data_IF_059908807745
#
_entry.id   IF_059908807745
#
_cell.length_a   1.000
_cell.length_b   1.000
_cell.length_c   1.000
_cell.angle_alpha   90.00
_cell.angle_beta   90.00
_cell.angle_gamma   90.00
#
_symmetry.space_group_name_H-M   'P 1'
#
loop_
_entity.id
_entity.type
_entity.pdbx_description
1 polymer ?
#
# COMPACT_ATOMS: atom_id res chain seq x y z
N UNK A 1 9.61 -1.19 -27.81
CA UNK A 1 8.78 -1.61 -28.08
C UNK A 1 7.35 -1.42 -28.23
N UNK A 2 6.10 -1.90 -27.67
CA UNK A 2 5.01 -1.60 -28.15
C UNK A 2 4.31 -1.03 -26.89
N UNK A 3 3.57 0.13 -26.32
CA UNK A 3 3.26 0.88 -25.02
C UNK A 3 1.83 0.26 -25.61
N UNK A 4 1.55 -0.26 -24.01
CA UNK A 4 -0.08 -0.81 -23.92
C UNK A 4 -0.51 0.12 -22.07
N UNK A 5 -1.94 -0.13 -22.25
CA UNK A 5 -2.88 0.25 -20.95
C UNK A 5 -2.12 -1.02 -20.30
N UNK A 6 -2.10 -0.45 -18.49
CA UNK A 6 -2.03 -1.57 -17.38
C UNK A 6 -3.07 -2.69 -17.63
N UNK A 7 -4.29 -2.53 -17.92
CA UNK A 7 -5.38 -4.07 -18.47
C UNK A 7 -5.10 -4.66 -19.25
N UNK A 8 -4.26 -4.44 -20.33
CA UNK A 8 -3.78 -5.32 -21.32
C UNK A 8 -2.34 -6.54 -21.17
N UNK A 9 -1.84 -5.74 -19.71
CA UNK A 9 -1.33 -6.80 -19.38
C UNK A 9 -1.76 -8.23 -19.43
N UNK A 10 -0.49 -9.26 -19.90
CA UNK A 10 -0.48 -10.49 -20.15
C UNK A 10 0.95 -11.05 -19.47
N UNK A 11 0.39 -12.37 -18.81
CA UNK A 11 1.10 -13.39 -18.30
C UNK A 11 1.58 -13.90 -18.89
N UNK A 12 3.03 -14.11 -18.50
CA UNK A 12 4.00 -13.87 -17.59
C UNK A 12 3.95 -11.81 -18.16
N UNK A 13 4.28 -11.08 -16.81
CA UNK A 13 5.18 -9.69 -17.40
C UNK A 13 6.38 -10.03 -16.70
N UNK A 14 7.53 -9.16 -17.09
CA UNK A 14 8.45 -9.21 -16.45
C UNK A 14 8.41 -7.36 -15.63
N UNK A 15 8.92 -7.75 -14.51
CA UNK A 15 9.09 -6.42 -13.84
C UNK A 15 10.71 -5.13 -14.04
N UNK A 16 10.32 -4.20 -14.25
CA UNK A 16 11.65 -3.55 -14.89
C UNK A 16 11.66 -2.57 -14.25
N UNK A 17 13.09 -2.30 -13.20
CA UNK A 17 12.87 -0.73 -12.83
C UNK A 17 14.05 0.36 -13.14
N UNK A 18 13.85 1.07 -14.57
CA UNK A 18 14.66 2.02 -15.33
C UNK A 18 14.49 3.79 -14.86
N UNK A 19 15.57 3.73 -14.63
CA UNK A 19 16.50 5.13 -14.40
C UNK A 19 16.71 6.11 -15.51
N UNK A 20 16.47 6.77 -16.22
CA UNK A 20 16.71 7.91 -17.48
C UNK A 20 18.02 8.55 -17.54
N UNK A 21 18.64 8.20 -16.69
CA UNK A 21 19.79 8.94 -16.08
C UNK A 21 21.25 7.90 -15.56
N UNK A 22 20.59 7.16 -15.67
CA UNK A 22 21.27 5.56 -15.43
C UNK A 22 22.21 4.70 -16.45
N UNK A 23 23.08 5.29 -16.83
CA UNK A 23 24.20 4.13 -18.33
C UNK A 23 23.80 2.65 -17.58
N UNK A 24 23.04 2.12 -18.54
CA UNK A 24 23.54 0.76 -18.14
C UNK A 24 24.52 -0.28 -19.10
N UNK A 25 24.76 0.60 -19.96
CA UNK A 25 25.95 -0.14 -21.30
C UNK A 25 25.13 -0.87 -22.04
N UNK A 26 25.97 -2.47 -21.97
CA UNK A 26 25.37 -3.32 -22.51
C UNK A 26 24.33 -4.49 -21.67
N UNK A 27 23.97 -4.12 -20.66
CA UNK A 27 23.23 -4.98 -20.06
C UNK A 27 21.89 -5.68 -20.55
N UNK A 28 21.65 -6.83 -20.43
CA UNK A 28 20.51 -7.07 -20.98
C UNK A 28 19.57 -7.97 -19.79
N UNK A 29 18.23 -7.73 -20.30
CA UNK A 29 17.34 -8.81 -19.49
C UNK A 29 17.16 -10.21 -20.57
N UNK A 30 16.88 -11.02 -20.26
CA UNK A 30 16.16 -12.50 -20.75
C UNK A 30 14.96 -12.50 -20.80
N UNK A 31 14.07 -12.10 -21.93
CA UNK A 31 12.67 -12.13 -21.74
C UNK A 31 12.30 -13.19 -22.56
N UNK A 32 12.51 -13.90 -23.24
CA UNK A 32 11.83 -15.01 -24.23
C UNK A 32 10.88 -15.30 -23.42
N UNK A 33 10.58 -15.99 -22.13
CA UNK A 33 9.13 -16.32 -21.94
C UNK A 33 7.83 -15.21 -21.19
N UNK A 34 8.40 -14.05 -21.22
CA UNK A 34 7.53 -12.92 -21.01
C UNK A 34 6.96 -12.67 -22.03
N UNK A 35 5.41 -11.97 -21.88
CA UNK A 35 4.85 -11.55 -22.76
C UNK A 35 4.50 -9.90 -22.88
N UNK A 36 4.46 -9.08 -21.72
CA UNK A 36 4.28 -7.99 -21.66
C UNK A 36 5.53 -7.49 -20.53
N UNK A 37 6.00 -6.09 -20.15
CA UNK A 37 6.47 -5.63 -19.29
C UNK A 37 5.85 -4.41 -18.78
N UNK A 38 6.17 -4.57 -17.48
CA UNK A 38 5.96 -3.61 -16.34
C UNK A 38 7.11 -2.65 -15.87
N UNK A 39 7.24 -1.70 -15.88
CA UNK A 39 7.73 -0.33 -16.18
C UNK A 39 8.35 0.79 -14.97
N UNK A 40 8.50 0.36 -13.92
CA UNK A 40 8.76 1.37 -13.00
C UNK A 40 9.91 3.02 -14.15
N UNK A 41 9.29 3.45 -13.83
CA UNK A 41 10.60 4.97 -14.43
C UNK A 41 10.80 5.29 -13.85
N UNK A 42 12.18 5.66 -13.56
CA UNK A 42 12.73 7.12 -12.45
C UNK A 42 13.75 7.92 -13.11
N UNK A 43 14.05 9.28 -12.76
CA UNK A 43 14.33 9.84 -13.92
C UNK A 43 15.55 10.83 -12.26
N UNK A 44 16.84 10.03 -12.06
CA UNK A 44 17.69 10.60 -11.03
C UNK A 44 17.16 9.48 -9.87
N UNK A 45 16.62 8.66 -9.72
CA UNK A 45 16.34 8.21 -8.68
C UNK A 45 14.60 8.33 -8.25
N UNK A 46 13.95 9.34 -8.66
CA UNK A 46 13.13 10.02 -8.48
C UNK A 46 11.99 9.24 -9.39
N UNK A 47 10.51 8.31 -8.55
CA UNK A 47 9.72 7.94 -9.54
C UNK A 47 9.13 8.99 -10.01
N UNK A 48 8.81 8.93 -11.35
CA UNK A 48 8.52 9.48 -12.39
C UNK A 48 6.47 9.18 -12.82
N UNK A 49 6.80 7.65 -13.23
CA UNK A 49 5.90 7.05 -14.07
C UNK A 49 5.77 5.41 -13.75
N UNK A 50 4.69 4.64 -14.16
CA UNK A 50 4.96 3.25 -14.46
C UNK A 50 4.71 3.21 -16.12
N UNK A 51 4.99 2.48 -16.39
CA UNK A 51 4.35 2.40 -18.33
C UNK A 51 4.70 0.23 -18.58
N UNK A 52 3.65 0.19 -19.65
CA UNK A 52 3.84 -1.27 -19.94
C UNK A 52 3.63 -1.46 -21.41
N UNK A 53 4.53 -2.01 -21.66
CA UNK A 53 4.69 -2.68 -22.93
C UNK A 53 4.75 -3.66 -23.53
N UNK A 54 4.15 -4.38 -24.63
CA UNK A 54 3.80 -5.42 -25.01
C UNK A 54 5.19 -5.59 -25.84
N UNK A 55 6.27 -6.55 -25.80
CA UNK A 55 7.73 -7.38 -25.71
C UNK A 55 7.61 -8.31 -26.69
N UNK A 56 5.80 -9.35 -26.87
CA UNK A 56 5.93 -10.14 -27.98
C UNK A 56 7.57 -10.71 -28.86
N UNK A 57 7.70 -11.79 -29.02
CA UNK A 57 8.67 -12.21 -29.72
C UNK A 57 9.81 -11.52 -29.37
N UNK A 58 10.63 -10.88 -28.55
CA UNK A 58 11.20 -10.49 -27.88
C UNK A 58 12.21 -11.95 -27.30
N UNK A 59 13.80 -12.26 -27.56
CA UNK A 59 13.96 -12.89 -26.38
C UNK A 59 15.06 -12.28 -25.31
N UNK A 60 15.35 -11.43 -26.03
CA UNK A 60 16.19 -10.37 -24.76
C UNK A 60 15.70 -8.73 -24.76
N UNK A 61 15.85 -8.09 -24.05
CA UNK A 61 16.22 -6.84 -23.94
C UNK A 61 17.25 -6.19 -23.32
N UNK A 62 17.94 -5.20 -24.30
CA UNK A 62 19.02 -4.25 -23.56
C UNK A 62 18.06 -3.27 -22.70
N UNK A 63 19.10 -2.94 -21.49
CA UNK A 63 18.19 -2.00 -20.80
C UNK A 63 18.76 -0.40 -21.12
N UNK A 64 19.03 -0.35 -22.09
CA UNK A 64 19.89 1.02 -22.42
C UNK A 64 18.97 1.60 -23.56
N UNK A 65 18.69 0.70 -24.09
CA UNK A 65 17.43 0.79 -25.10
C UNK A 65 16.09 1.12 -24.55
N UNK A 66 15.77 0.25 -23.83
CA UNK A 66 14.74 0.61 -22.95
C UNK A 66 14.47 2.05 -22.37
N UNK A 67 15.65 2.50 -21.59
CA UNK A 67 16.27 3.85 -21.39
C UNK A 67 15.63 4.77 -22.42
N UNK A 68 16.44 4.56 -23.48
CA UNK A 68 16.53 5.75 -24.72
C UNK A 68 15.27 5.82 -24.85
N UNK A 69 14.55 4.70 -25.24
CA UNK A 69 12.78 4.78 -25.63
C UNK A 69 11.92 5.13 -24.86
N UNK A 70 12.37 5.43 -23.33
CA UNK A 70 11.48 5.95 -21.88
C UNK A 70 12.01 7.64 -22.13
N UNK A 71 13.11 7.70 -22.13
CA UNK A 71 13.64 9.43 -22.14
C UNK A 71 12.90 10.08 -23.71
N UNK A 72 12.54 9.74 -24.70
CA UNK A 72 12.49 9.99 -25.70
C UNK A 72 10.70 10.53 -25.42
N UNK A 73 10.12 9.38 -24.93
CA UNK A 73 8.67 9.75 -24.55
C UNK A 73 8.28 10.39 -23.87
N UNK A 74 8.90 11.86 -23.89
CA UNK A 74 8.41 12.50 -22.35
C UNK A 74 7.70 12.55 -20.93
N UNK A 75 8.77 12.83 -20.02
CA UNK A 75 8.51 11.83 -18.60
C UNK A 75 8.04 13.47 -18.13
N UNK A 76 7.08 13.29 -17.24
CA UNK A 76 6.65 14.07 -16.19
C UNK A 76 8.33 14.71 -15.18
N UNK A 77 8.00 16.01 -14.64
CA UNK A 77 9.15 16.24 -14.12
C UNK A 77 9.41 15.98 -12.83
N UNK A 78 10.25 15.39 -12.73
CA UNK A 78 10.72 14.73 -10.95
C UNK A 78 10.44 15.43 -9.76
N UNK A 79 9.35 15.36 -8.54
CA UNK A 79 9.25 15.84 -7.92
C UNK A 79 10.15 15.70 -6.90
N UNK A 80 11.34 16.13 -6.95
CA UNK A 80 12.06 16.41 -5.73
C UNK A 80 12.16 17.58 -4.95
N UNK A 81 11.75 17.53 -3.22
CA UNK A 81 11.39 18.13 -2.72
C UNK A 81 12.71 18.52 -2.20
N UNK A 82 12.90 20.00 -2.31
CA UNK A 82 14.26 20.48 -1.69
C UNK A 82 14.55 20.70 -0.02
N UNK A 83 13.62 19.63 1.05
CA UNK A 83 14.39 19.61 2.41
C UNK A 83 14.66 17.98 2.76
N UNK A 84 15.88 18.19 3.05
CA UNK A 84 16.12 16.93 4.48
C UNK A 84 15.44 16.86 5.37
N UNK A 85 14.37 16.11 5.70
CA UNK A 85 14.11 15.69 6.79
C UNK A 85 15.17 15.54 7.97
N UNK A 86 15.23 15.79 9.48
CA UNK A 86 15.84 14.71 10.15
C UNK A 86 15.38 14.53 11.40
N UNK A 87 14.10 13.74 11.26
CA UNK A 87 12.68 12.95 11.98
C UNK A 87 13.67 11.69 12.36
N UNK A 88 13.49 11.41 13.57
CA UNK A 88 13.71 9.96 13.91
C UNK A 88 12.25 9.17 13.49
N UNK A 89 12.81 7.73 13.06
CA UNK A 89 12.20 6.89 12.63
C UNK A 89 12.25 5.46 12.96
N UNK A 90 10.65 5.18 13.41
CA UNK A 90 10.99 3.72 13.90
C UNK A 90 9.87 3.27 12.49
N UNK A 91 10.74 1.85 11.65
CA UNK A 91 10.04 1.10 11.04
C UNK A 91 9.53 0.13 11.67
N UNK A 92 7.93 -0.42 11.85
CA UNK A 92 7.55 -1.36 12.68
C UNK A 92 6.94 -2.55 11.40
N UNK A 93 7.31 -3.56 11.73
CA UNK A 93 6.92 -4.57 10.96
C UNK A 93 5.85 -5.64 11.88
N UNK A 94 4.50 -5.64 11.39
CA UNK A 94 3.89 -6.38 11.84
C UNK A 94 4.08 -7.95 11.18
N UNK A 95 4.32 -9.11 11.78
CA UNK A 95 4.49 -10.63 11.22
C UNK A 95 3.84 -11.42 12.15
N UNK A 96 2.92 -12.87 12.00
CA UNK A 96 2.96 -13.95 11.73
C UNK A 96 3.36 -15.13 10.97
N UNK A 97 4.65 -14.50 10.34
CA UNK A 97 5.26 -15.58 9.44
C UNK A 97 6.74 -15.36 9.31
N UNK A 98 7.70 -16.33 10.02
CA UNK A 98 9.16 -16.38 10.41
C UNK A 98 9.60 -16.43 9.12
N UNK A 99 9.16 -17.05 7.86
CA UNK A 99 9.75 -17.52 6.64
C UNK A 99 9.74 -15.97 5.65
N UNK A 100 9.00 -15.08 6.06
CA UNK A 100 8.71 -13.99 5.20
C UNK A 100 9.50 -12.83 5.50
N UNK A 101 9.62 -12.50 7.16
CA UNK A 101 10.33 -11.44 8.21
C UNK A 101 11.63 -11.00 7.29
N UNK A 102 12.57 -12.48 6.85
CA UNK A 102 13.87 -12.07 6.46
C UNK A 102 14.52 -11.04 5.47
N UNK A 103 13.09 -11.05 4.42
CA UNK A 103 13.17 -10.62 3.28
C UNK A 103 13.15 -8.59 3.47
N UNK A 104 12.21 -8.75 4.64
CA UNK A 104 11.83 -7.24 4.32
C UNK A 104 12.96 -6.50 5.59
N UNK A 105 13.41 -7.41 6.74
CA UNK A 105 14.92 -6.89 7.06
C UNK A 105 15.87 -6.99 6.41
N UNK A 106 16.35 -7.93 5.60
CA UNK A 106 17.44 -7.75 4.71
C UNK A 106 17.44 -6.56 3.57
N UNK A 107 16.05 -6.18 2.79
CA UNK A 107 16.02 -4.75 2.46
C UNK A 107 16.15 -3.18 3.12
N UNK A 108 16.16 -3.58 4.57
CA UNK A 108 16.43 -2.74 5.63
C UNK A 108 17.65 -2.13 6.27
N UNK A 109 18.35 -3.45 5.87
CA UNK A 109 19.76 -3.27 6.03
C UNK A 109 20.61 -2.75 4.74
N UNK A 110 19.65 -2.27 3.45
CA UNK A 110 20.34 -1.47 2.36
C UNK A 110 19.62 0.10 2.11
N UNK A 111 19.05 0.50 3.56
CA UNK A 111 18.88 2.00 3.23
C UNK A 111 19.87 2.78 2.95
N UNK A 112 19.56 3.71 2.38
CA UNK A 112 20.75 4.93 1.95
C UNK A 112 20.92 5.38 3.11
N UNK A 113 19.58 6.01 4.32
CA UNK A 113 19.90 6.53 5.28
C UNK A 113 19.38 5.57 6.55
N UNK A 114 20.53 5.19 7.02
CA UNK A 114 20.39 4.07 8.24
C UNK A 114 20.21 4.83 9.41
N UNK A 115 19.86 5.66 9.84
CA UNK A 115 19.23 6.58 11.08
C UNK A 115 17.64 6.03 11.53
N UNK A 116 17.33 5.03 11.97
CA UNK A 116 16.11 4.81 12.09
C UNK A 116 16.23 2.98 12.96
N UNK A 117 15.59 2.82 14.13
CA UNK A 117 15.02 1.65 14.65
C UNK A 117 14.03 0.40 13.94
N UNK A 118 14.10 -0.53 14.27
CA UNK A 118 13.19 -1.32 13.68
C UNK A 118 12.60 -2.05 14.92
N UNK A 119 11.09 -2.26 14.51
CA UNK A 119 10.47 -2.71 15.67
C UNK A 119 9.75 -4.00 15.24
N UNK A 120 9.94 -4.77 15.39
CA UNK A 120 9.60 -6.40 14.89
C UNK A 120 8.06 -6.71 16.17
N UNK A 121 6.53 -6.75 15.14
CA UNK A 121 6.02 -6.86 16.17
C UNK A 121 5.39 -8.45 16.13
N UNK A 122 5.84 -9.01 16.88
CA UNK A 122 4.93 -10.94 16.46
C UNK A 122 3.81 -10.97 17.24
N UNK A 123 2.74 -11.41 16.00
CA UNK A 123 1.57 -11.69 15.89
C UNK A 123 1.11 -12.93 15.94
N UNK A 124 2.21 -13.88 16.07
CA UNK A 124 1.95 -15.30 16.79
C UNK A 124 2.03 -15.75 17.91
N UNK A 125 0.85 -16.58 18.24
CA UNK A 125 0.05 -17.24 19.07
C UNK A 125 0.93 -17.23 20.37
N UNK A 126 2.69 -17.66 19.80
CA UNK A 126 3.62 -18.27 20.84
C UNK A 126 4.50 -16.90 21.56
N UNK A 127 4.89 -15.90 20.31
CA UNK A 127 5.80 -15.04 20.23
C UNK A 127 7.37 -15.17 19.70
N UNK A 128 7.56 -16.68 19.27
CA UNK A 128 8.87 -17.09 18.97
C UNK A 128 9.41 -16.26 17.97
N UNK A 129 8.63 -15.89 16.40
CA UNK A 129 8.92 -15.21 15.83
C UNK A 129 9.86 -13.97 15.99
N UNK A 130 9.32 -13.35 16.96
CA UNK A 130 10.28 -11.67 17.33
C UNK A 130 11.63 -12.42 18.41
N UNK A 131 11.07 -13.38 19.30
CA UNK A 131 12.67 -14.05 20.22
C UNK A 131 13.15 -14.43 19.54
N UNK A 132 13.13 -15.18 18.40
CA UNK A 132 14.09 -15.67 17.26
C UNK A 132 15.40 -14.59 16.74
N UNK A 133 14.91 -13.38 16.45
CA UNK A 133 15.36 -12.02 15.90
C UNK A 133 15.92 -11.17 16.73
N UNK A 134 16.96 -11.52 17.26
CA UNK A 134 17.98 -10.69 18.64
C UNK A 134 19.01 -9.94 17.53
N UNK A 135 19.21 -10.05 16.50
CA UNK A 135 20.33 -9.50 15.84
C UNK A 135 20.03 -9.88 14.15
N UNK A 136 19.89 -8.61 13.10
CA UNK A 136 19.29 -8.56 11.86
C UNK A 136 20.84 -7.86 11.39
N UNK A 137 22.32 -8.18 10.63
CA UNK A 137 22.71 -7.11 9.76
C UNK A 137 22.94 -5.58 10.41
N UNK A 138 23.28 -5.19 11.63
CA UNK A 138 23.52 -4.21 12.28
C UNK A 138 22.29 -3.50 12.17
N UNK A 139 21.16 -3.88 12.18
CA UNK A 139 19.90 -2.93 12.60
C UNK A 139 19.92 -2.82 13.79
N UNK A 140 19.24 -1.89 14.51
CA UNK A 140 19.01 -1.66 16.10
C UNK A 140 17.08 -2.22 15.90
N UNK A 141 17.51 -3.42 16.21
CA UNK A 141 16.10 -4.21 16.64
C UNK A 141 15.39 -4.02 18.13
N UNK A 142 13.92 -3.78 17.98
CA UNK A 142 13.32 -3.89 19.28
C UNK A 142 11.99 -4.84 18.98
N UNK A 143 11.48 -5.26 20.08
CA UNK A 143 10.44 -6.35 19.91
C UNK A 143 9.33 -5.88 20.40
N UNK A 144 8.11 -6.28 20.30
CA UNK A 144 7.14 -6.59 21.46
C UNK A 144 6.05 -8.01 20.58
N UNK A 145 5.44 -8.56 21.25
CA UNK A 145 4.25 -9.60 21.61
C UNK A 145 2.83 -9.20 21.36
N UNK A 146 2.37 -9.42 20.44
CA UNK A 146 0.27 -9.43 20.60
C UNK A 146 0.06 -10.40 20.27
N UNK A 147 -0.71 -11.66 20.95
CA UNK A 147 -0.89 -12.70 20.91
C UNK A 147 -2.20 -12.95 20.55
N UNK A 148 -2.99 -11.99 20.35
CA UNK A 148 -4.10 -12.18 19.82
C UNK A 148 -4.27 -11.57 18.50
N UNK A 149 -4.75 -12.78 17.57
CA UNK A 149 -4.79 -12.63 15.65
C UNK A 149 -4.84 -10.74 15.46
N UNK A 150 -5.11 -10.39 14.69
CA UNK A 150 -5.21 -9.06 14.08
C UNK A 150 -4.32 -7.99 13.50
N UNK A 151 -4.46 -7.52 12.40
CA UNK A 151 -2.80 -6.57 11.87
C UNK A 151 -2.71 -5.58 12.80
N UNK A 152 -4.52 -4.75 13.27
CA UNK A 152 -4.62 -3.53 13.96
C UNK A 152 -4.46 -3.64 15.38
N UNK A 153 -4.50 -5.01 15.47
CA UNK A 153 -4.18 -5.40 17.73
C UNK A 153 -2.73 -5.34 17.43
N UNK A 154 -1.68 -5.74 16.26
CA UNK A 154 -0.26 -6.37 16.20
C UNK A 154 -0.15 -4.23 16.16
N UNK A 155 -0.42 -3.38 15.32
CA UNK A 155 -0.32 -2.13 15.06
C UNK A 155 -0.41 -1.30 16.31
N UNK A 156 -1.37 -1.68 17.16
CA UNK A 156 -1.81 -0.68 18.01
C UNK A 156 -0.53 -0.85 19.55
N UNK A 157 -0.36 -2.38 19.34
CA UNK A 157 0.42 -3.09 20.48
C UNK A 157 2.13 -2.49 20.14
N UNK A 158 2.27 -2.42 18.66
CA UNK A 158 3.43 -1.60 18.18
C UNK A 158 3.74 -0.05 18.87
N UNK A 159 2.32 0.41 18.45
CA UNK A 159 2.44 2.02 18.66
C UNK A 159 2.68 2.57 20.05
N UNK A 160 2.25 1.40 21.13
CA UNK A 160 2.91 1.59 22.60
C UNK A 160 4.68 1.62 22.69
N UNK A 161 5.14 1.16 21.86
CA UNK A 161 6.80 0.70 21.93
C UNK A 161 7.18 1.72 21.41
N UNK A 162 6.85 2.48 20.27
CA UNK A 162 7.25 3.40 19.37
C UNK A 162 7.45 4.76 20.00
N UNK A 163 9.22 5.22 20.10
CA UNK A 163 9.36 6.68 20.51
C UNK A 163 9.96 7.70 19.86
N UNK A 164 9.76 7.52 19.10
CA UNK A 164 10.14 8.37 17.81
C UNK A 164 9.46 9.25 17.00
N UNK A 165 9.55 9.99 16.84
CA UNK A 165 8.82 11.24 15.81
C UNK A 165 7.92 10.43 15.00
N UNK A 166 8.13 9.75 14.30
CA UNK A 166 7.83 9.08 12.99
C UNK A 166 7.26 7.92 13.39
N UNK A 167 6.29 6.76 13.02
CA UNK A 167 6.71 5.94 12.39
C UNK A 167 6.08 5.04 10.79
N UNK A 168 7.25 3.93 10.58
CA UNK A 168 6.60 3.81 9.00
C UNK A 168 6.28 2.57 9.30
N UNK A 169 5.15 1.84 8.42
CA UNK A 169 4.18 0.78 8.59
C UNK A 169 5.40 -0.08 7.35
N UNK A 170 6.02 -1.39 7.26
CA UNK A 170 6.56 -2.59 6.14
C UNK A 170 5.89 -3.52 6.45
N UNK A 171 5.24 -4.45 5.60
CA UNK A 171 4.82 -5.35 5.63
C UNK A 171 5.92 -6.50 5.83
N UNK A 172 5.78 -7.75 6.10
CA UNK A 172 6.69 -8.87 6.35
C UNK A 172 6.97 -9.22 4.98
N UNK A 173 6.65 -9.52 3.81
CA UNK A 173 6.47 -9.85 2.63
C UNK A 173 6.78 -8.75 1.65
N UNK A 174 7.40 -8.15 1.99
CA UNK A 174 8.14 -6.77 1.20
C UNK A 174 9.30 -6.50 0.88
N UNK A 175 9.29 -5.63 0.13
CA UNK A 175 10.83 -5.64 0.09
C UNK A 175 10.95 -3.57 -0.09
N UNK A 176 11.62 -3.26 1.14
CA UNK A 176 11.78 -1.79 0.94
C UNK A 176 12.97 -1.02 0.32
N UNK A 177 12.17 -0.42 -0.91
CA UNK A 177 13.61 0.21 -1.74
C UNK A 177 15.03 0.88 -0.83
N UNK A 178 15.81 1.01 -1.97
CA UNK A 178 17.06 1.27 -1.03
C UNK A 178 17.18 3.06 -0.59
N UNK A 179 16.21 3.57 -1.20
CA UNK A 179 16.07 4.78 -0.29
C UNK A 179 14.94 4.95 0.27
N UNK A 180 13.91 4.34 0.28
CA UNK A 180 12.39 4.37 1.31
C UNK A 180 12.66 5.33 2.25
N UNK A 181 13.40 4.75 3.33
CA UNK A 181 13.35 5.40 4.65
C UNK A 181 13.98 7.00 4.45
N UNK A 182 14.79 7.23 3.69
CA UNK A 182 15.30 8.66 3.04
C UNK A 182 13.98 9.48 2.74
N UNK A 183 13.25 8.83 1.68
CA UNK A 183 12.25 9.19 0.97
C UNK A 183 10.85 9.64 1.95
N UNK A 184 10.54 8.53 2.72
CA UNK A 184 9.63 8.77 3.74
C UNK A 184 9.75 10.02 4.69
N UNK A 185 11.11 10.31 5.54
CA UNK A 185 11.58 11.76 5.97
C UNK A 185 11.98 12.54 5.36
N UNK A 186 11.87 12.89 4.23
CA UNK A 186 11.76 13.85 2.68
C UNK A 186 10.29 14.02 2.82
N UNK A 187 9.35 13.55 2.74
CA UNK A 187 7.80 13.16 2.56
C UNK A 187 7.18 14.53 3.58
N UNK A 188 7.62 13.90 4.93
CA UNK A 188 7.02 14.27 5.99
C UNK A 188 8.24 16.23 6.42
N UNK A 189 9.00 15.98 5.95
CA UNK A 189 9.89 17.39 5.28
C UNK A 189 8.99 18.51 3.91
N UNK A 190 7.71 17.89 3.89
CA UNK A 190 7.39 18.84 3.36
C UNK A 190 6.67 20.22 3.21
N UNK A 191 6.75 20.89 2.74
CA UNK A 191 6.20 22.47 3.41
C UNK A 191 4.73 22.13 4.11
N UNK A 192 4.01 21.50 3.48
CA UNK A 192 2.48 21.09 4.20
C UNK A 192 2.53 20.52 5.39
N UNK A 193 3.55 20.30 5.96
CA UNK A 193 4.05 19.25 7.46
C UNK A 193 2.55 18.14 7.41
N UNK A 194 2.64 17.30 6.28
CA UNK A 194 1.81 16.05 6.47
C UNK A 194 2.03 15.64 7.92
N UNK A 195 1.23 14.85 8.59
CA UNK A 195 0.32 13.85 9.40
C UNK A 195 1.05 12.72 9.06
N UNK A 196 0.76 12.21 7.59
CA UNK A 196 0.55 10.75 7.28
C UNK A 196 1.58 10.93 5.88
N UNK A 197 2.41 10.16 5.54
CA UNK A 197 2.81 9.92 4.43
C UNK A 197 2.57 8.38 3.60
N UNK A 198 1.56 8.37 2.82
CA UNK A 198 0.79 6.92 1.94
C UNK A 198 2.51 6.97 0.36
N UNK A 199 3.02 5.78 1.02
CA UNK A 199 4.22 5.73 -0.62
C UNK A 199 3.42 4.62 -1.30
N UNK A 200 4.13 4.20 -2.60
CA UNK A 200 3.34 3.55 -3.41
C UNK A 200 4.62 1.43 -3.73
N UNK A 201 3.12 0.63 -3.19
CA UNK A 201 3.56 -0.40 -3.49
C UNK A 201 3.44 -1.01 -4.37
N UNK A 202 4.39 -1.81 -5.46
CA UNK A 202 4.60 -2.56 -6.50
C UNK A 202 4.70 -3.74 -6.56
N UNK A 203 4.42 -4.15 -7.89
CA UNK A 203 4.63 -5.56 -7.89
C UNK A 203 6.11 -6.28 -7.66
N UNK A 204 6.56 -6.99 -6.93
CA UNK A 204 8.60 -7.73 -7.00
C UNK A 204 8.44 -8.56 -8.09
N UNK A 205 7.51 -8.98 -8.33
CA UNK A 205 7.49 -9.93 -9.73
C UNK A 205 6.23 -10.22 -10.32
N UNK A 206 5.61 -10.92 -11.70
CA UNK A 206 4.89 -11.05 -12.04
C UNK A 206 4.32 -12.11 -12.74
N UNK A 207 4.87 -13.66 -12.33
CA UNK A 207 4.82 -14.51 -12.67
C UNK A 207 3.73 -15.31 -13.18
N UNK A 208 2.61 -15.28 -12.42
CA UNK A 208 1.47 -15.73 -12.33
C UNK A 208 0.25 -15.09 -12.80
N UNK A 209 -1.03 -15.48 -13.45
CA UNK A 209 -1.94 -14.83 -13.71
C UNK A 209 -2.46 -14.18 -12.85
N UNK A 210 -2.82 -14.54 -11.44
CA UNK A 210 -3.33 -14.09 -10.36
C UNK A 210 -2.48 -12.52 -10.21
N UNK A 211 -1.40 -12.26 -10.21
CA UNK A 211 -0.34 -10.84 -10.06
C UNK A 211 -1.09 -10.29 -10.68
N UNK A 212 -0.67 -10.72 -12.39
CA UNK A 212 -1.51 -10.01 -13.62
C UNK A 212 -2.96 -9.54 -13.61
N UNK A 213 -3.32 -10.39 -13.25
CA UNK A 213 -4.73 -9.80 -12.92
C UNK A 213 -4.85 -8.49 -11.31
N UNK A 214 -4.35 -8.99 -10.32
CA UNK A 214 -4.36 -8.29 -9.56
C UNK A 214 -3.77 -6.46 -10.25
N UNK A 215 -3.15 -6.86 -10.54
CA UNK A 215 -2.09 -5.56 -11.33
C UNK A 215 -3.27 -4.71 -12.53
N UNK A 216 -3.90 -5.66 -13.52
CA UNK A 216 -4.95 -5.26 -14.27
C UNK A 216 -5.92 -4.52 -13.06
N UNK A 217 -6.17 -4.68 -12.19
CA UNK A 217 -7.43 -4.30 -11.18
C UNK A 217 -7.44 -3.39 -10.70
N UNK A 218 -5.98 -2.89 -10.95
CA UNK A 218 -5.12 -1.47 -10.38
C UNK A 218 -4.44 -1.56 -9.14
N UNK A 219 -3.64 -2.64 -8.83
CA UNK A 219 -3.16 -3.14 -7.92
C UNK A 219 -2.90 -2.55 -6.53
N UNK A 220 -1.90 -2.04 -5.61
CA UNK A 220 -1.98 -1.58 -4.30
C UNK A 220 -2.60 -0.29 -4.51
N UNK A 221 -1.86 1.05 -5.55
CA UNK A 221 -2.38 2.14 -5.76
C UNK A 221 -3.47 2.66 -6.39
N UNK A 222 -4.31 1.46 -6.20
CA UNK A 222 -5.64 1.43 -6.96
C UNK A 222 -5.88 2.79 -8.08
N UNK A 223 -4.84 2.79 -8.97
CA UNK A 223 -4.47 3.57 -10.12
C UNK A 223 -4.30 5.51 -9.69
N UNK A 224 -4.28 5.44 -8.31
CA UNK A 224 -3.46 6.85 -7.89
C UNK A 224 -2.42 7.09 -9.17
N UNK A 225 -1.98 8.33 -9.45
CA UNK A 225 -0.71 8.54 -10.29
C UNK A 225 0.65 8.45 -9.19
N UNK A 226 1.38 8.07 -10.50
CA UNK A 226 2.89 8.34 -9.81
C UNK A 226 4.10 9.73 -9.12
N UNK A 227 2.66 10.82 -9.21
CA UNK A 227 3.42 11.89 -8.78
C UNK A 227 2.42 12.50 -7.45
N UNK A 228 3.23 13.13 -6.68
CA UNK A 228 3.00 13.55 -5.37
C UNK A 228 1.62 14.26 -5.25
N UNK A 229 0.96 14.15 -4.48
CA UNK A 229 -0.47 14.92 -3.96
C UNK A 229 -0.63 15.25 -2.61
N UNK A 230 -1.29 16.33 -2.17
CA UNK A 230 -1.36 16.70 -0.95
C UNK A 230 -3.02 16.18 -1.10
N UNK A 231 -3.38 15.21 0.05
CA UNK A 231 -4.62 15.21 0.32
C UNK A 231 -5.61 15.54 1.49
N UNK A 232 -6.52 16.45 0.95
CA UNK A 232 -6.68 17.84 2.44
C UNK A 232 -8.59 17.11 1.99
N UNK A 233 -9.04 17.06 2.67
CA UNK A 233 -10.44 17.34 2.85
C UNK A 233 -10.93 18.74 2.25
N UNK A 234 -12.15 17.78 0.91
CA UNK A 234 -12.78 18.83 -0.06
C UNK A 234 -11.62 19.03 -1.31
N UNK A 235 -10.40 19.01 -1.27
CA UNK A 235 -9.55 18.66 -2.33
C UNK A 235 -10.12 17.90 -3.91
N UNK A 236 -9.61 18.40 -4.77
CA UNK A 236 -9.80 17.51 -6.13
C UNK A 236 -9.39 16.03 -5.67
N UNK A 237 -8.52 15.75 -4.89
CA UNK A 237 -7.93 14.56 -4.47
C UNK A 237 -8.46 13.75 -3.48
N UNK A 238 -9.19 14.34 -2.31
CA UNK A 238 -10.17 14.15 -1.24
C UNK A 238 -11.53 14.29 -1.03
N UNK A 239 -12.49 14.07 -1.53
CA UNK A 239 -13.65 14.71 -2.07
C UNK A 239 -14.76 14.66 -0.32
N UNK A 240 -13.96 13.62 0.13
CA UNK A 240 -14.50 13.19 1.63
C UNK A 240 -13.70 12.64 2.31
N UNK A 241 -13.25 12.67 3.34
CA UNK A 241 -12.84 11.41 4.47
C UNK A 241 -13.40 10.34 4.50
N UNK A 242 -15.52 10.60 4.14
CA UNK A 242 -16.08 9.34 4.38
C UNK A 242 -16.36 8.59 2.77
N UNK A 243 -15.32 9.30 1.61
CA UNK A 243 -15.10 8.59 0.50
C UNK A 243 -13.68 7.83 -0.20
N UNK A 244 -13.26 6.95 0.65
CA UNK A 244 -11.71 6.38 0.66
C UNK A 244 -11.64 5.93 -1.53
N UNK A 245 -12.34 6.60 -2.20
CA UNK A 245 -11.92 5.98 -3.39
C UNK A 245 -11.26 7.60 -3.77
N UNK A 246 -10.04 7.28 -5.30
CA UNK A 246 -9.16 6.35 -4.78
C UNK A 246 -8.98 6.26 -3.30
N UNK A 247 -8.29 5.03 -2.86
CA UNK A 247 -7.70 5.16 -1.78
C UNK A 247 -6.95 6.55 -1.26
N UNK A 248 -6.62 6.44 0.08
CA UNK A 248 -5.84 7.14 0.71
C UNK A 248 -4.32 6.90 1.11
N UNK A 249 -4.15 5.70 0.80
CA UNK A 249 -2.95 4.99 1.18
C UNK A 249 -2.86 3.67 0.98
N UNK A 250 -1.81 2.67 1.05
CA UNK A 250 -2.01 1.42 1.43
C UNK A 250 -0.99 0.78 2.59
N UNK A 251 -2.12 0.12 3.20
CA UNK A 251 -1.75 -0.89 4.53
C UNK A 251 0.03 -1.25 4.67
N UNK A 252 0.69 -1.43 3.84
CA UNK A 252 2.11 -2.38 3.51
C UNK A 252 2.94 -0.74 3.79
N UNK A 253 2.72 0.21 2.99
CA UNK A 253 3.43 1.35 2.94
C UNK A 253 3.27 2.64 3.42
N UNK A 254 3.07 3.19 4.43
CA UNK A 254 2.48 4.10 4.93
C UNK A 254 2.85 4.65 6.13
N UNK A 255 3.56 5.85 6.51
CA UNK A 255 3.78 6.32 7.68
C UNK A 255 3.32 7.67 8.52
N UNK A 256 3.23 7.92 9.39
CA UNK A 256 2.51 8.38 10.57
C UNK A 256 3.55 9.48 11.17
N UNK A 257 3.47 10.70 11.44
CA UNK A 257 3.62 11.62 12.72
C UNK A 257 2.99 10.61 13.85
N UNK A 258 4.40 10.06 14.51
CA UNK A 258 3.58 9.24 16.19
C UNK A 258 2.53 10.04 16.64
N UNK A 259 2.38 11.39 17.03
CA UNK A 259 2.00 11.79 17.76
C UNK A 259 0.19 12.03 17.11
N UNK A 260 0.00 12.06 15.97
CA UNK A 260 -0.54 12.62 15.05
C UNK A 260 -1.57 11.01 15.29
N UNK A 261 -1.16 10.02 14.97
CA UNK A 261 -1.59 8.47 14.99
C UNK A 261 -1.94 8.14 16.38
N UNK A 262 -1.41 8.63 17.17
CA UNK A 262 -1.96 8.74 19.06
C UNK A 262 -3.22 9.29 19.26
N UNK A 263 -3.75 10.69 17.96
CA UNK A 263 -4.20 11.90 18.60
C UNK A 263 -5.87 11.20 17.97
N UNK A 264 -5.61 10.21 16.67
CA UNK A 264 -6.62 9.52 16.81
C UNK A 264 -7.20 8.13 17.36
N UNK A 265 -6.22 7.51 18.24
CA UNK A 265 -6.30 6.63 19.16
C UNK A 265 -5.57 5.09 18.41
N UNK A 266 -4.98 5.41 17.97
CA UNK A 266 -4.64 4.51 16.60
C UNK A 266 -5.17 3.45 15.40
N UNK A 267 -4.97 2.44 15.67
CA UNK A 267 -6.18 1.37 14.80
C UNK A 267 -7.77 1.10 14.96
N UNK A 268 -8.64 1.04 14.77
CA UNK A 268 -9.75 -0.01 14.86
C UNK A 268 -9.48 -0.96 15.05
N UNK A 269 -9.01 -1.59 16.61
CA UNK A 269 -9.03 -3.42 16.74
C UNK A 269 -10.18 -4.33 16.02
N UNK A 270 -11.53 -3.54 15.65
CA UNK A 270 -12.59 -4.22 14.78
C UNK A 270 -12.27 -4.40 13.29
N UNK A 271 -11.44 -3.98 12.84
CA UNK A 271 -10.50 -3.61 11.01
C UNK A 271 -9.63 -4.19 11.66
N UNK A 272 -9.33 -4.97 10.49
CA UNK A 272 -7.82 -5.71 10.17
C UNK A 272 -7.89 -6.69 11.45
N UNK A 273 -8.48 -7.18 11.47
CA UNK A 273 -9.02 -8.60 12.48
C UNK A 273 -8.71 -9.49 11.96
N UNK A 274 -9.13 -10.91 12.96
CA UNK A 274 -9.30 -12.32 12.16
C UNK A 274 -9.98 -12.66 11.24
N UNK A 275 -10.96 -11.86 11.37
CA UNK A 275 -12.61 -11.59 10.56
C UNK A 275 -12.15 -11.09 9.69
N UNK A 276 -12.30 -9.66 9.68
CA UNK A 276 -12.04 -8.57 8.68
C UNK A 276 -10.94 -8.42 8.19
N UNK A 277 -10.51 -8.68 7.41
CA UNK A 277 -8.91 -8.77 7.10
C UNK A 277 -9.21 -7.28 6.17
N UNK A 278 -8.67 -5.85 5.99
CA UNK A 278 -8.68 -4.79 5.99
C UNK A 278 -9.47 -3.18 6.51
N UNK A 279 -9.32 -2.35 6.03
CA UNK A 279 -10.34 -1.09 6.06
C UNK A 279 -9.42 -0.12 7.11
N UNK A 280 -8.64 -1.10 8.42
CA UNK A 280 -8.11 -0.24 9.56
C UNK A 280 -7.39 0.86 9.12
N UNK A 281 -6.25 0.57 8.29
CA UNK A 281 -5.64 2.01 7.48
C UNK A 281 -6.57 2.88 6.98
N UNK A 282 -7.47 2.29 5.89
CA UNK A 282 -8.73 3.88 5.49
C UNK A 282 -8.80 4.50 6.61
N UNK A 283 -9.68 3.62 7.33
CA UNK A 283 -10.02 4.45 9.01
C UNK A 283 -9.46 5.57 9.54
N UNK A 284 -8.27 5.08 9.88
CA UNK A 284 -7.20 5.91 10.41
C UNK A 284 -6.71 7.13 9.52
N UNK A 285 -6.42 7.09 8.12
CA UNK A 285 -6.17 8.05 7.35
C UNK A 285 -7.24 9.16 7.06
N UNK A 286 -8.70 8.40 7.27
CA UNK A 286 -10.20 9.23 6.80
C UNK A 286 -10.57 9.91 8.33
N UNK A 287 -10.00 9.12 9.73
CA UNK A 287 -10.06 10.17 10.77
C UNK A 287 -8.87 11.29 10.65
N UNK A 288 -7.63 11.62 10.33
CA UNK A 288 -7.23 12.38 10.33
C UNK A 288 -7.67 13.31 9.24
N UNK A 289 -7.74 12.72 7.97
CA UNK A 289 -8.51 13.98 7.20
C UNK A 289 -9.63 14.36 7.65
N UNK A 290 -10.97 14.04 8.08
CA UNK A 290 -12.13 14.22 9.11
C UNK A 290 -11.51 15.51 10.14
N UNK A 291 -9.90 15.26 11.07
CA UNK A 291 -9.47 16.44 11.79
C UNK A 291 -9.06 17.52 11.09
N UNK A 292 -8.98 17.65 9.84
CA UNK A 292 -8.34 18.53 8.52
C UNK A 292 -6.91 18.11 8.59
N UNK A 293 -6.02 17.01 9.24
CA UNK A 293 -4.87 16.85 8.94
C UNK A 293 -4.68 17.18 7.45
N UNK A 294 -3.14 16.98 6.73
CA UNK A 294 -2.47 16.98 5.38
C UNK A 294 -1.81 15.00 5.50
N UNK A 295 -2.52 14.36 4.69
CA UNK A 295 -1.71 13.09 4.18
C UNK A 295 -1.16 13.64 2.69
N UNK A 296 0.22 12.72 2.47
CA UNK A 296 0.98 13.16 1.71
C UNK A 296 1.23 11.77 0.83
N UNK A 297 0.42 11.87 -0.40
CA UNK A 297 0.36 10.55 -1.33
C UNK A 297 1.94 11.00 -2.15
N UNK A 298 3.00 9.80 -2.23
CA UNK A 298 4.32 10.16 -1.88
C UNK A 298 5.22 8.63 -2.94
N UNK A 299 5.18 9.36 -3.68
CA UNK A 299 5.27 7.85 -5.05
C UNK A 299 7.02 7.25 -5.18
N UNK A 300 7.49 8.44 -4.49
CA UNK A 300 8.82 7.83 -4.33
C UNK A 300 9.49 7.05 -3.13
N UNK A 301 8.42 7.18 -2.37
CA UNK A 301 8.79 5.76 -1.05
C UNK A 301 7.92 4.53 -1.51
N UNK A 302 8.66 4.07 -2.43
CA UNK A 302 8.69 2.59 -3.06
C UNK A 302 8.63 1.38 -1.88
N UNK A 303 8.04 0.84 -1.83
CA UNK A 303 8.24 -0.99 -1.18
C UNK A 303 7.63 -1.76 -2.82
N UNK A 304 8.27 -2.98 -2.87
CA UNK A 304 7.93 -4.27 -3.89
C UNK A 304 7.66 -5.15 -2.73
N UNK A 305 6.19 -5.49 -3.10
CA UNK A 305 5.50 -6.50 -3.02
C UNK A 305 5.13 -7.50 -3.89
N UNK A 306 5.45 -9.24 -3.42
CA UNK A 306 5.06 -10.28 -3.46
C UNK A 306 3.60 -10.46 -3.97
N UNK A 307 3.02 -10.12 -4.65
CA UNK A 307 1.74 -10.54 -4.60
C UNK A 307 1.34 -11.84 -4.79
N UNK A 308 -0.34 -12.31 -4.46
CA UNK A 308 -0.63 -13.19 -4.15
C UNK A 308 -0.54 -14.54 -5.85
N UNK A 309 0.49 -15.42 -5.40
CA UNK A 309 0.38 -16.30 -6.73
C UNK A 309 -0.97 -17.18 -7.06
N UNK A 310 -1.41 -17.48 -6.25
CA UNK A 310 -3.17 -18.25 -6.49
C UNK A 310 -4.16 -17.47 -7.00
N UNK A 311 -5.08 -17.95 -7.90
CA UNK A 311 -5.85 -17.30 -7.76
C UNK A 311 -6.86 -17.15 -6.79
N UNK A 312 -7.05 -18.50 -5.86
CA UNK A 312 -7.86 -18.73 -4.41
C UNK A 312 -7.24 -17.36 -3.11
N UNK A 313 -5.79 -17.59 -3.15
CA UNK A 313 -5.71 -16.24 -2.41
C UNK A 313 -5.75 -14.92 -2.92
N UNK A 314 -5.75 -14.69 -4.14
CA UNK A 314 -6.53 -13.44 -4.64
C UNK A 314 -7.70 -13.33 -4.52
N UNK A 315 -8.70 -14.59 -4.61
CA UNK A 315 -10.01 -14.34 -4.32
C UNK A 315 -9.94 -14.19 -2.57
N UNK A 316 -10.00 -14.54 -1.43
CA UNK A 316 -9.49 -14.30 -0.12
C UNK A 316 -9.47 -12.89 -0.38
N UNK A 317 -8.26 -12.11 -0.83
CA UNK A 317 -7.82 -10.58 -1.03
C UNK A 317 -8.78 -9.87 -1.26
N UNK A 318 -9.41 -9.75 -2.07
CA UNK A 318 -10.32 -9.23 -2.87
C UNK A 318 -11.62 -9.16 -1.70
N UNK A 319 -12.08 -10.28 -1.40
CA UNK A 319 -13.15 -10.52 -0.29
C UNK A 319 -12.36 -9.82 1.17
N UNK A 320 -11.48 -9.31 1.56
CA UNK A 320 -11.32 -9.24 2.22
C UNK A 320 -11.21 -7.48 1.94
N UNK A 321 -10.50 -7.12 1.30
CA UNK A 321 -10.70 -5.66 1.11
C UNK A 321 -12.63 -5.41 0.54
N UNK A 322 -12.86 -5.64 0.31
CA UNK A 322 -14.70 -5.47 -0.25
C UNK A 322 -15.03 -5.79 1.29
N UNK A 323 -15.03 -6.39 2.11
CA UNK A 323 -15.35 -6.55 3.34
C UNK A 323 -14.83 -5.53 4.26
N UNK A 324 -13.50 -5.08 4.62
CA UNK A 324 -12.86 -4.15 4.89
C UNK A 324 -13.76 -2.72 4.56
N UNK A 325 -13.57 -2.66 3.32
CA UNK A 325 -14.69 -1.30 2.68
C UNK A 325 -16.02 -0.73 3.60
N UNK A 326 -16.48 -2.24 3.70
CA UNK A 326 -17.91 -1.86 4.01
C UNK A 326 -17.73 -1.81 5.77
N UNK A 327 -17.01 -2.40 6.59
CA UNK A 327 -16.82 -2.88 7.70
C UNK A 327 -16.18 -1.31 8.36
N UNK A 328 -15.37 -0.74 7.13
CA UNK A 328 -15.37 0.97 7.31
C UNK A 328 -16.65 1.60 7.52
N UNK A 329 -17.43 2.26 6.55
CA UNK A 329 -18.83 2.35 7.13
C UNK A 329 -19.20 2.36 7.67
N UNK A 330 -19.80 0.95 8.14
CA UNK A 330 -20.27 0.42 9.97
C UNK A 330 -19.13 0.96 10.98
N UNK A 331 -17.74 1.25 10.75
CA UNK A 331 -16.79 2.26 11.85
C UNK A 331 -17.67 3.47 12.00
N UNK A 332 -17.66 3.71 11.19
CA UNK A 332 -18.11 5.41 11.33
C UNK A 332 -19.66 5.72 12.13
N UNK A 333 -20.50 5.21 11.33
CA UNK A 333 -22.10 4.43 11.62
C UNK A 333 -22.42 4.52 13.41
N UNK A 334 -21.33 3.36 13.46
CA UNK A 334 -21.04 2.67 14.83
C UNK A 334 -20.47 3.79 16.04
N UNK A 335 -19.78 4.63 15.55
CA UNK A 335 -18.94 5.85 16.15
C UNK A 335 -20.11 7.09 15.78
N UNK A 336 -20.48 7.68 14.93
CA UNK A 336 -20.93 8.85 14.97
C UNK A 336 -22.58 8.56 13.85
N UNK A 337 -23.72 8.01 14.40
CA UNK A 337 -25.02 7.99 13.17
C UNK A 337 -25.36 9.43 12.73
N UNK A 338 -24.49 10.01 12.86
CA UNK A 338 -24.72 11.20 12.24
C UNK A 338 -23.93 11.11 10.71
N UNK A 339 -23.30 10.38 10.53
CA UNK A 339 -22.45 10.41 9.30
C UNK A 339 -23.41 9.68 8.66
N UNK A 340 -23.65 8.87 8.70
CA UNK A 340 -24.95 8.49 7.75
C UNK A 340 -26.09 9.44 7.02
N UNK A 341 -25.77 10.75 7.34
CA UNK A 341 -26.54 11.23 6.01
C UNK A 341 -25.37 11.94 4.98
N UNK A 342 -24.24 12.28 5.37
CA UNK A 342 -22.68 12.36 4.93
C UNK A 342 -22.89 11.45 3.81
N UNK A 343 -22.46 10.30 4.19
CA UNK A 343 -22.60 9.11 3.47
C UNK A 343 -23.71 8.92 2.31
N UNK A 344 -24.76 9.07 3.11
CA UNK A 344 -25.87 8.98 1.90
C UNK A 344 -25.82 10.24 0.82
N UNK A 345 -25.17 11.09 0.86
CA UNK A 345 -25.07 12.42 0.12
C UNK A 345 -23.48 12.23 -0.63
N UNK A 346 -22.98 10.80 -0.53
CA UNK A 346 -21.86 10.49 -1.11
C UNK A 346 -22.21 9.43 -2.36
N UNK A 347 -23.62 8.64 -1.96
CA UNK A 347 -24.23 7.73 -2.88
C UNK A 347 -24.18 7.97 -4.54
N UNK A 348 -24.78 9.46 -4.49
CA UNK A 348 -24.68 9.53 -6.07
C UNK A 348 -24.05 10.05 -7.07
N UNK A 349 -22.30 10.40 -6.55
CA UNK A 349 -21.48 10.47 -7.08
C UNK A 349 -20.30 9.43 -7.01
N UNK A 350 -21.07 8.30 -5.92
CA UNK A 350 -20.00 7.09 -6.06
C UNK A 350 -20.98 6.59 -7.67
N UNK A 351 -21.77 6.51 -7.98
CA UNK A 351 -22.82 5.94 -9.07
C UNK A 351 -22.66 7.06 -9.77
N UNK A 352 -22.50 8.60 -10.16
CA UNK A 352 -21.52 8.84 -11.20
C UNK A 352 -20.36 8.49 -11.49
N UNK A 353 -19.30 8.05 -10.47
CA UNK A 353 -18.03 7.63 -10.64
C UNK A 353 -18.36 6.22 -11.78
N UNK A 354 -18.90 4.88 -11.12
CA UNK A 354 -18.99 3.74 -11.62
C UNK A 354 -19.44 4.09 -13.22
N UNK A 355 -20.42 5.26 -13.33
CA UNK A 355 -20.89 5.21 -15.03
C UNK A 355 -20.14 5.82 -15.75
N UNK A 356 -18.99 7.07 -15.25
CA UNK A 356 -18.18 7.46 -15.75
C UNK A 356 -16.93 6.66 -16.54
N UNK A 357 -16.53 5.97 -15.56
CA UNK A 357 -15.80 4.68 -15.48
C UNK A 357 -16.37 3.85 -16.98
N UNK A 358 -17.35 3.46 -16.91
CA UNK A 358 -17.99 2.67 -18.10
C UNK A 358 -18.17 3.03 -19.27
N UNK A 359 -18.11 4.25 -19.07
CA UNK A 359 -18.26 5.41 -20.16
C UNK A 359 -17.11 5.62 -20.96
N UNK A 360 -15.69 5.91 -20.37
CA UNK A 360 -14.57 6.77 -20.59
C UNK A 360 -13.51 5.32 -20.95
N UNK A 361 -13.96 4.05 -20.96
CA UNK A 361 -12.71 3.25 -21.23
C UNK A 361 -11.41 3.63 -19.87
N UNK A 362 -11.44 4.79 -19.05
CA UNK A 362 -10.57 4.68 -17.78
C UNK A 362 -11.12 3.74 -16.75
N UNK A 363 -9.86 3.54 -15.94
CA UNK A 363 -10.02 2.39 -14.89
C UNK A 363 -10.28 3.24 -13.68
N UNK A 364 -11.63 2.18 -12.81
CA UNK A 364 -12.76 2.30 -11.92
C UNK A 364 -13.83 1.19 -12.09
N UNK A 365 -13.68 0.40 -12.70
CA UNK A 365 -14.22 -1.09 -12.94
C UNK A 365 -13.73 -2.18 -13.28
N UNK A 366 -14.10 -3.23 -13.07
CA UNK A 366 -12.70 -4.48 -13.18
C UNK A 366 -12.64 -4.73 -14.96
N UNK A 367 -11.59 -4.87 -15.63
CA UNK A 367 -11.07 -4.87 -17.07
C UNK A 367 -11.67 -5.55 -17.20
N UNK A 368 -11.32 -5.63 -18.84
CA UNK A 368 -12.38 -6.61 -19.58
C UNK A 368 -11.68 -7.94 -19.67
N UNK A 369 -12.81 -9.21 -19.52
CA UNK A 369 -12.44 -10.60 -19.14
C UNK A 369 -11.53 -10.25 -18.35
N UNK A 370 -11.83 -9.73 -16.61
CA UNK A 370 -11.42 -10.05 -15.11
C UNK A 370 -12.39 -11.41 -14.79
N UNK A 371 -11.42 -12.20 -13.79
CA UNK A 371 -12.69 -13.35 -13.75
C UNK A 371 -13.56 -13.21 -12.74
N UNK A 372 -14.37 -13.85 -13.02
CA UNK A 372 -15.51 -13.49 -12.46
C UNK A 372 -15.91 -14.44 -10.93
N UNK A 373 -15.12 -14.96 -10.66
CA UNK A 373 -15.16 -15.35 -9.33
C UNK A 373 -14.37 -14.53 -8.57
N UNK A 374 -13.19 -14.04 -8.72
CA UNK A 374 -12.98 -12.82 -8.09
C UNK A 374 -14.11 -11.14 -7.86
N UNK A 375 -14.98 -11.04 -9.08
CA UNK A 375 -15.87 -10.24 -8.74
C UNK A 375 -16.96 -11.23 -7.56
N UNK A 376 -17.53 -12.19 -8.03
CA UNK A 376 -17.73 -12.64 -7.08
C UNK A 376 -17.14 -12.61 -5.66
N UNK A 377 -16.25 -12.63 -5.08
CA UNK A 377 -15.32 -12.75 -4.00
C UNK A 377 -15.70 -11.13 -3.48
N UNK A 378 -15.24 -10.20 -4.55
CA UNK A 378 -15.45 -8.74 -3.96
C UNK A 378 -16.68 -8.30 -3.46
N UNK A 379 -17.54 -8.60 -4.15
CA UNK A 379 -19.57 -8.66 -3.85
C UNK A 379 -19.73 -9.55 -2.82
N UNK A 380 -19.00 -10.45 -2.17
CA UNK A 380 -20.12 -11.34 -1.59
C UNK A 380 -19.32 -10.73 -0.06
N UNK A 381 -17.67 -10.26 -0.11
CA UNK A 381 -17.02 -9.06 0.93
C UNK A 381 -17.95 -7.86 0.97
N UNK A 382 -18.07 -6.91 0.44
CA UNK A 382 -19.31 -5.86 0.35
C UNK A 382 -20.73 -6.19 1.36
N UNK A 383 -21.18 -7.54 1.01
CA UNK A 383 -22.65 -7.73 1.86
C UNK A 383 -22.38 -8.02 3.40
N UNK A 384 -21.11 -9.10 3.67
CA UNK A 384 -20.50 -9.28 4.68
C UNK A 384 -20.04 -8.12 5.87
N UNK A 385 -19.06 -7.65 5.12
CA UNK A 385 -18.13 -6.81 6.02
C UNK A 385 -18.81 -5.99 7.23
N UNK A 386 -20.06 -4.81 7.08
CA UNK A 386 -20.97 -3.95 7.67
C UNK A 386 -21.25 -5.56 8.93
N UNK A 387 -21.59 -6.61 8.86
CA UNK A 387 -22.14 -7.36 9.51
C UNK A 387 -20.92 -8.06 10.54
N UNK A 388 -20.13 -8.23 9.75
CA UNK A 388 -18.58 -8.80 10.74
C UNK A 388 -17.83 -7.89 11.44
N UNK A 389 -18.11 -6.36 11.08
CA UNK A 389 -17.66 -5.48 11.97
C UNK A 389 -18.73 -5.31 13.41
N UNK A 390 -20.06 -5.28 13.17
CA UNK A 390 -21.16 -5.14 14.21
C UNK A 390 -20.61 -6.31 15.15
N UNK A 391 -20.47 -8.04 14.39
CA UNK A 391 -20.10 -9.37 15.44
C UNK A 391 -18.80 -9.16 16.26
N UNK A 392 -17.87 -8.53 15.76
CA UNK A 392 -16.42 -8.18 16.05
C UNK A 392 -16.79 -7.15 17.31
N UNK A 393 -17.21 -6.31 17.36
CA UNK A 393 -17.94 -4.77 18.00
C UNK A 393 -18.51 -5.96 19.32
N UNK A 394 -19.26 -6.53 19.02
CA UNK A 394 -19.75 -7.17 20.28
C UNK A 394 -18.86 -8.05 21.14
N UNK A 395 -18.04 -8.90 20.48
CA UNK A 395 -16.98 -10.01 20.93
C UNK A 395 -15.73 -9.22 21.76
N UNK A 396 -15.46 -8.36 21.14
CA UNK A 396 -14.20 -7.23 21.78
C UNK A 396 -15.26 -6.23 23.57
N UNK A 397 -15.89 -6.12 23.40
CA UNK A 397 -16.88 -5.27 24.67
C UNK A 397 -17.01 -7.29 25.60
N UNK A 398 -16.79 -8.44 25.28
CA UNK A 398 -16.92 -9.37 26.30
C UNK A 398 -15.24 -9.55 26.69
N UNK A 399 -13.92 -9.46 25.69
CA UNK A 399 -12.77 -9.49 25.98
C UNK A 399 -12.29 -8.43 27.37
N UNK A 400 -13.20 -7.08 27.27
CA UNK A 400 -12.76 -5.66 28.21
C UNK A 400 -13.20 -6.03 29.20
N UNK A 401 -14.40 -6.69 29.65
CA UNK A 401 -15.10 -6.55 30.88
C UNK A 401 -14.30 -8.13 31.97
N UNK A 402 -13.47 -8.75 30.97
CA UNK A 402 -12.44 -9.63 31.87
C UNK A 402 -11.08 -9.65 31.92
N UNK A 403 -10.70 -8.17 32.12
CA UNK A 403 -9.22 -7.81 32.78
C UNK A 403 -9.52 -6.35 33.10
#
# INVERSE_FOLDING_TARGET
MREIRRDQLRCPAVVLDIDVRTSYGSTTVDVERYRTAWCLVRDGGVVVEARFFDIEDRATLTLDDVRVELAAAGLPVAATPSCSGHASLTVAIPTNRADSLPIALQSLTKQSDPDFEVLIIDNSSDGRIAAAMTDFGGLTLRTCHEPLPGISRARNCGIAYVRTDLVAWLDDDEVADPDWVAWLKRGFAAPGRPDAVAGVMLPAELETQAQVDFERYGGFNKGRPMQPQELRTGSRAVLSPLYPLPGFGAGGNMAFRTDALRSIGGFDNRLGSAIIHGGEETRALSELLHRGSLILHWPPAVTWHYHRRTNQELEKQLYGYAAGLTGFYMSWLVASPRSALEIAGLIPRGVRRILATRRSGRPGGPPAGFPENLLRASRRGLYRGAWMYLWENRHQRRYTVTR
#
